data_IF_018788394462
#
_entry.id   IF_018788394462
#
_cell.length_a   1.000
_cell.length_b   1.000
_cell.length_c   1.000
_cell.angle_alpha   90.00
_cell.angle_beta   90.00
_cell.angle_gamma   90.00
#
_symmetry.space_group_name_H-M   'P 1'
#
loop_
_entity.id
_entity.type
_entity.pdbx_description
1 polymer ?
#
# COMPACT_ATOMS: atom_id res chain seq x y z
N UNK A 1 3.91 -30.27 16.78
CA UNK A 1 3.37 -29.62 16.11
C UNK A 1 3.91 -31.14 14.75
N UNK A 2 3.37 -31.17 13.40
CA UNK A 2 3.64 -32.18 12.54
C UNK A 2 4.81 -31.05 11.79
N UNK A 3 5.79 -31.31 11.20
CA UNK A 3 6.56 -30.71 10.16
C UNK A 3 6.05 -30.97 8.74
N UNK A 4 5.26 -31.90 8.76
CA UNK A 4 4.52 -32.25 7.65
C UNK A 4 3.17 -31.41 7.18
N UNK A 5 3.06 -30.30 8.10
CA UNK A 5 1.83 -29.41 8.10
C UNK A 5 2.61 -27.84 7.24
N UNK A 6 3.98 -27.28 6.99
CA UNK A 6 4.35 -26.70 7.07
C UNK A 6 4.70 -26.35 5.81
N UNK A 7 4.19 -25.20 5.22
CA UNK A 7 4.32 -24.90 3.64
C UNK A 7 5.99 -24.09 3.52
N UNK A 8 6.40 -23.22 4.56
CA UNK A 8 7.06 -22.62 4.29
C UNK A 8 7.73 -22.09 5.50
N UNK A 9 9.22 -22.10 5.78
CA UNK A 9 9.91 -21.96 7.13
C UNK A 9 10.82 -20.94 7.21
N UNK A 10 11.18 -20.32 7.80
CA UNK A 10 12.35 -18.78 7.49
C UNK A 10 12.81 -18.87 8.97
N UNK A 11 13.91 -18.75 9.41
CA UNK A 11 15.16 -19.23 10.33
C UNK A 11 15.96 -18.11 10.49
N UNK A 12 15.82 -17.10 10.93
CA UNK A 12 17.09 -15.97 11.00
C UNK A 12 17.31 -15.00 10.09
N UNK A 13 16.33 -15.38 9.50
CA UNK A 13 16.75 -14.74 7.96
C UNK A 13 16.99 -12.77 7.51
N UNK A 14 18.08 -12.77 7.32
CA UNK A 14 18.67 -11.55 7.23
C UNK A 14 18.94 -11.15 5.76
N UNK A 15 18.77 -10.02 5.11
CA UNK A 15 18.57 -9.71 3.63
C UNK A 15 19.73 -8.06 3.88
N UNK A 16 20.88 -8.08 3.31
CA UNK A 16 21.69 -6.97 3.52
C UNK A 16 21.85 -6.84 1.93
N UNK A 17 22.15 -5.27 1.30
CA UNK A 17 22.54 -4.95 0.33
C UNK A 17 23.17 -3.70 0.41
N UNK A 18 24.30 -3.17 -0.49
CA UNK A 18 24.94 -2.50 -0.30
C UNK A 18 24.57 -1.36 -1.25
N UNK A 19 24.70 -0.27 -1.19
CA UNK A 19 24.63 1.07 -1.73
C UNK A 19 25.12 1.44 -2.23
N UNK A 20 25.24 1.83 -3.82
CA UNK A 20 26.08 2.28 -5.04
C UNK A 20 26.55 1.28 -5.48
N UNK A 21 26.84 -0.17 -5.49
CA UNK A 21 26.94 -1.11 -6.24
C UNK A 21 25.99 -1.56 -7.34
N UNK A 22 25.90 -1.09 -8.80
CA UNK A 22 24.97 -1.24 -9.36
C UNK A 22 26.39 -2.77 -9.76
N UNK A 23 25.94 -3.86 -10.08
CA UNK A 23 26.86 -4.92 -10.01
C UNK A 23 27.30 -4.49 -11.61
N UNK A 24 28.55 -4.81 -11.64
CA UNK A 24 29.06 -4.14 -12.81
C UNK A 24 28.87 -5.52 -13.73
N UNK A 25 28.16 -5.63 -14.77
CA UNK A 25 28.02 -6.45 -15.38
C UNK A 25 28.59 -7.12 -16.68
N UNK A 26 29.95 -6.24 -16.44
CA UNK A 26 31.41 -6.89 -17.18
C UNK A 26 32.61 -6.49 -16.20
N UNK A 27 33.49 -7.43 -17.24
CA UNK A 27 34.88 -7.14 -16.00
C UNK A 27 35.51 -6.37 -16.58
N UNK A 28 35.11 -5.41 -17.64
CA UNK A 28 35.57 -4.46 -17.99
C UNK A 28 35.45 -2.63 -17.10
N UNK A 29 34.33 -3.01 -16.41
CA UNK A 29 33.46 -2.13 -15.75
C UNK A 29 34.37 -2.24 -14.35
N UNK A 30 34.37 -3.51 -13.93
CA UNK A 30 34.83 -3.64 -12.64
C UNK A 30 36.58 -3.08 -12.29
N UNK A 31 37.04 -2.94 -13.47
CA UNK A 31 38.63 -2.40 -13.93
C UNK A 31 38.68 -1.38 -14.37
N UNK A 32 37.90 -0.96 -14.36
CA UNK A 32 37.93 0.89 -14.99
C UNK A 32 37.69 1.19 -13.26
N UNK A 33 36.06 0.54 -12.51
CA UNK A 33 36.54 1.58 -11.45
C UNK A 33 37.00 0.84 -10.41
N UNK A 34 38.21 0.10 -10.29
CA UNK A 34 39.00 -0.19 -9.66
C UNK A 34 40.31 1.05 -10.13
N UNK A 35 40.34 0.82 -11.53
CA UNK A 35 41.73 2.16 -11.78
C UNK A 35 41.62 3.21 -11.18
N UNK A 36 39.96 3.37 -11.12
CA UNK A 36 39.30 4.92 -11.30
C UNK A 36 39.51 5.06 -9.59
N UNK A 37 39.75 4.16 -8.84
CA UNK A 37 39.28 4.15 -7.17
C UNK A 37 40.91 4.44 -6.78
N UNK A 38 42.49 3.33 -7.36
CA UNK A 38 43.55 3.42 -7.48
C UNK A 38 44.34 4.87 -8.03
N UNK A 39 43.70 5.76 -8.57
CA UNK A 39 44.05 7.00 -9.17
C UNK A 39 43.65 8.09 -8.42
N UNK A 40 42.74 8.00 -7.39
CA UNK A 40 41.72 8.82 -6.87
C UNK A 40 40.61 9.61 -7.53
N UNK A 41 40.54 9.17 -8.77
CA UNK A 41 39.18 9.66 -10.03
C UNK A 41 38.26 9.66 -9.55
N UNK A 42 37.17 10.25 -9.95
CA UNK A 42 35.59 9.70 -9.84
C UNK A 42 35.20 8.52 -11.07
N UNK A 43 34.78 7.39 -10.36
CA UNK A 43 34.70 6.31 -10.79
C UNK A 43 33.34 6.56 -12.12
N UNK A 44 34.04 6.23 -13.47
CA UNK A 44 32.91 6.70 -14.52
C UNK A 44 31.60 5.49 -14.70
N UNK A 45 31.59 4.95 -13.93
CA UNK A 45 30.34 3.75 -14.21
C UNK A 45 29.61 4.18 -12.91
N UNK A 46 29.44 5.49 -12.23
CA UNK A 46 28.60 5.87 -10.81
C UNK A 46 27.70 6.65 -11.93
N UNK A 47 26.32 6.56 -11.45
CA UNK A 47 25.39 7.30 -12.40
C UNK A 47 25.50 8.45 -11.90
N UNK A 48 25.30 9.08 -12.97
CA UNK A 48 25.50 11.17 -12.71
C UNK A 48 24.15 11.23 -11.71
N UNK A 49 24.13 11.96 -10.43
CA UNK A 49 23.94 12.57 -9.56
C UNK A 49 23.59 11.60 -8.13
N UNK A 50 24.45 10.68 -7.95
CA UNK A 50 24.61 9.73 -6.49
C UNK A 50 25.50 10.48 -5.75
N UNK A 51 25.07 10.32 -4.26
CA UNK A 51 25.54 11.35 -3.32
C UNK A 51 26.72 10.03 -3.15
N UNK A 52 28.06 10.67 -3.13
CA UNK A 52 28.98 9.80 -3.12
C UNK A 52 29.51 9.34 -1.72
N UNK A 53 28.62 9.70 -1.00
CA UNK A 53 28.80 9.57 0.79
C UNK A 53 27.86 8.43 1.04
N UNK A 54 27.49 7.89 -0.29
CA UNK A 54 26.45 6.76 0.36
C UNK A 54 26.72 5.62 -0.63
N UNK A 55 28.03 5.36 -1.24
CA UNK A 55 28.54 4.34 -2.15
C UNK A 55 29.14 3.51 -1.11
N UNK A 56 28.90 2.22 -1.07
CA UNK A 56 29.82 1.52 -0.10
C UNK A 56 28.83 1.33 1.20
N UNK A 57 27.70 2.07 1.51
CA UNK A 57 26.98 1.80 2.91
C UNK A 57 26.44 0.26 2.53
N UNK A 58 26.19 0.04 3.77
CA UNK A 58 25.63 -1.55 4.02
C UNK A 58 23.91 -1.08 4.60
N UNK A 59 22.68 -1.47 3.99
CA UNK A 59 21.30 -1.30 4.23
C UNK A 59 20.84 -2.83 4.54
N UNK A 60 19.92 -3.01 6.16
CA UNK A 60 19.53 -4.22 6.06
C UNK A 60 18.30 -4.04 5.63
N UNK A 61 17.58 -4.82 4.43
CA UNK A 61 16.18 -4.35 3.88
C UNK A 61 16.03 -5.68 5.05
N UNK A 62 16.35 -6.85 5.53
CA UNK A 62 15.62 -7.98 6.89
C UNK A 62 16.98 -8.15 7.75
N UNK A 63 16.50 -8.66 9.08
CA UNK A 63 17.31 -8.63 10.20
C UNK A 63 16.72 -9.41 11.06
N UNK A 64 16.64 -10.76 11.01
CA UNK A 64 16.35 -11.74 11.79
C UNK A 64 15.05 -12.09 11.63
N UNK A 65 14.74 -12.56 10.42
CA UNK A 65 12.62 -12.66 10.26
C UNK A 65 12.89 -14.08 10.74
N UNK A 66 11.87 -14.31 11.65
CA UNK A 66 11.95 -16.09 11.61
C UNK A 66 10.02 -16.03 11.24
N UNK A 67 9.89 -16.99 10.85
CA UNK A 67 8.58 -17.11 10.23
C UNK A 67 8.27 -18.28 9.72
N UNK A 68 6.80 -19.20 10.39
CA UNK A 68 6.20 -20.33 9.87
C UNK A 68 5.44 -20.04 9.16
N UNK A 69 4.78 -20.70 8.11
CA UNK A 69 3.32 -20.60 7.58
C UNK A 69 3.40 -21.89 7.26
N UNK A 70 1.81 -21.97 7.54
CA UNK A 70 1.03 -23.55 7.57
C UNK A 70 0.47 -23.78 6.24
N UNK A 71 0.10 -25.33 5.92
CA UNK A 71 -0.16 -25.21 4.38
C UNK A 71 -1.95 -25.43 4.94
N UNK A 72 -2.43 -24.00 3.72
CA UNK A 72 -4.12 -24.11 3.51
C UNK A 72 -4.16 -22.78 3.84
N UNK A 73 -2.42 -21.72 4.93
CA UNK A 73 -2.92 -20.92 5.35
C UNK A 73 -3.07 -19.36 4.46
N UNK A 74 -3.82 -18.66 4.69
CA UNK A 74 -3.93 -17.50 3.68
C UNK A 74 -3.17 -15.99 4.78
N UNK A 75 -2.11 -16.18 5.12
CA UNK A 75 -1.25 -14.86 5.61
C UNK A 75 -1.08 -13.59 4.62
N UNK A 76 -1.65 -12.74 5.92
CA UNK A 76 -1.24 -10.93 5.23
C UNK A 76 0.02 -10.85 5.79
N UNK A 77 0.46 -9.80 5.10
CA UNK A 77 1.43 -9.47 5.46
C UNK A 77 1.55 -7.61 5.34
N UNK A 78 1.88 -6.71 6.52
CA UNK A 78 1.65 -6.06 6.16
C UNK A 78 2.97 -4.76 6.42
N UNK A 79 3.27 -3.48 6.74
CA UNK A 79 3.83 -2.96 6.95
C UNK A 79 4.04 -1.77 5.81
N UNK A 80 4.91 -0.37 6.32
CA UNK A 80 5.19 1.03 5.68
C UNK A 80 6.09 0.61 4.29
N UNK A 81 5.82 1.56 3.39
CA UNK A 81 7.01 1.29 2.40
C UNK A 81 8.49 1.01 2.83
N UNK A 82 9.24 0.25 2.00
CA UNK A 82 10.28 0.40 3.00
C UNK A 82 10.71 -0.84 4.23
N UNK A 83 9.27 -1.47 4.80
CA UNK A 83 9.69 -1.92 5.74
C UNK A 83 10.47 -3.68 5.59
N UNK A 84 10.47 -3.80 4.54
CA UNK A 84 10.83 -5.19 3.63
C UNK A 84 10.53 -6.23 3.36
N UNK A 85 8.98 -5.48 2.70
CA UNK A 85 8.37 -6.86 2.47
C UNK A 85 8.12 -7.28 0.71
N UNK A 86 8.63 -6.69 -0.10
CA UNK A 86 9.01 -7.18 -1.69
C UNK A 86 10.60 -7.43 -1.69
N UNK A 87 11.28 -7.56 -0.60
CA UNK A 87 12.48 -7.63 0.16
C UNK A 87 12.08 -9.73 0.52
N UNK A 88 11.34 -9.74 1.10
CA UNK A 88 10.52 -10.88 1.98
C UNK A 88 9.99 -11.79 0.26
N UNK A 89 9.31 -11.09 -0.32
CA UNK A 89 8.82 -11.97 -1.65
C UNK A 89 9.60 -12.09 -2.57
N UNK A 90 10.72 -11.27 -2.70
CA UNK A 90 11.91 -11.79 -4.01
C UNK A 90 12.69 -12.83 -3.20
N UNK A 91 12.95 -12.82 -1.79
CA UNK A 91 13.55 -14.45 -1.32
C UNK A 91 12.56 -15.68 -1.25
N UNK A 92 11.26 -15.65 -0.85
CA UNK A 92 10.57 -16.37 -1.29
C UNK A 92 10.23 -16.90 -2.37
N UNK A 93 10.36 -16.04 -3.47
CA UNK A 93 10.12 -16.56 -4.87
C UNK A 93 11.57 -16.76 -5.48
N UNK A 94 12.89 -16.96 -4.65
CA UNK A 94 14.19 -17.31 -5.55
C UNK A 94 14.55 -16.07 -6.28
N UNK A 95 14.11 -15.19 -6.56
CA UNK A 95 14.86 -13.91 -6.87
C UNK A 95 15.87 -13.80 -6.94
N UNK A 96 16.17 -13.52 -4.88
CA UNK A 96 17.49 -13.14 -4.63
C UNK A 96 18.03 -14.33 -3.46
N UNK A 97 19.20 -14.46 -3.03
CA UNK A 97 19.10 -15.63 -1.37
C UNK A 97 19.62 -14.82 -0.10
N UNK A 98 19.19 -14.96 0.90
CA UNK A 98 19.32 -14.29 2.05
C UNK A 98 20.66 -14.41 2.18
N UNK A 99 21.63 -12.69 2.88
CA UNK A 99 22.42 -12.82 3.26
C UNK A 99 22.81 -14.00 4.36
N UNK A 100 22.01 -13.80 5.06
CA UNK A 100 22.22 -15.07 6.61
C UNK A 100 20.96 -15.56 7.01
N UNK A 101 20.61 -16.69 7.48
CA UNK A 101 19.66 -17.19 7.46
C UNK A 101 19.32 -18.61 6.72
N UNK A 102 18.06 -18.97 7.07
CA UNK A 102 17.86 -20.28 6.40
C UNK A 102 16.06 -20.24 5.89
N UNK A 103 15.69 -20.42 4.60
CA UNK A 103 14.51 -20.67 3.86
C UNK A 103 14.13 -21.96 3.31
N UNK A 104 13.22 -22.22 4.16
CA UNK A 104 12.74 -23.98 3.64
C UNK A 104 11.18 -23.76 2.86
N UNK A 105 10.83 -24.20 1.75
CA UNK A 105 9.60 -24.44 1.29
C UNK A 105 9.74 -25.43 1.23
N UNK A 106 8.01 -25.90 1.28
CA UNK A 106 7.72 -27.01 0.71
C UNK A 106 6.96 -27.10 -0.29
N UNK A 107 6.51 -27.05 -1.02
CA UNK A 107 6.07 -26.98 -2.43
C UNK A 107 6.37 -26.11 -3.55
N UNK A 108 5.34 -26.03 -4.52
CA UNK A 108 5.34 -25.27 -6.05
C UNK A 108 5.16 -23.85 -5.49
N UNK A 109 5.88 -22.71 -5.64
CA UNK A 109 5.42 -21.57 -5.72
C UNK A 109 4.75 -21.09 -6.98
N UNK A 110 3.84 -20.01 -6.99
CA UNK A 110 3.29 -19.15 -7.84
C UNK A 110 3.20 -17.69 -7.41
N UNK A 111 3.95 -16.91 -8.05
CA UNK A 111 4.26 -16.23 -8.13
C UNK A 111 3.53 -14.85 -8.64
N UNK A 112 2.60 -13.80 -7.87
CA UNK A 112 2.00 -12.83 -9.15
C UNK A 112 2.77 -11.31 -8.86
N UNK A 113 3.73 -11.67 -8.76
CA UNK A 113 4.92 -10.52 -8.38
C UNK A 113 4.85 -9.32 -9.70
N UNK A 114 5.06 -10.02 -10.80
CA UNK A 114 5.14 -9.51 -12.51
C UNK A 114 3.96 -10.27 -13.20
N UNK A 115 2.61 -9.77 -12.54
CA UNK A 115 1.75 -10.45 -13.85
C UNK A 115 2.03 -9.68 -15.36
N UNK A 116 1.82 -10.35 -16.42
CA UNK A 116 1.82 -10.07 -17.82
C UNK A 116 3.51 -10.07 -17.96
N UNK A 117 4.72 -10.31 -17.13
CA UNK A 117 6.27 -10.86 -17.95
C UNK A 117 6.31 -11.75 -18.51
N UNK A 118 6.73 -10.96 -19.65
CA UNK A 118 6.65 -12.69 -20.59
C UNK A 118 5.58 -12.33 -21.65
N UNK A 119 4.70 -11.39 -21.88
CA UNK A 119 3.55 -11.33 -22.94
C UNK A 119 4.59 -10.33 -24.26
N UNK A 120 4.24 -11.26 -24.99
CA UNK A 120 4.46 -10.61 -26.42
C UNK A 120 3.16 -9.89 -27.23
N UNK A 121 3.73 -8.50 -27.36
CA UNK A 121 2.84 -8.11 -28.34
C UNK A 121 2.41 -8.16 -29.49
N UNK A 122 2.68 -8.59 -29.62
CA UNK A 122 2.75 -9.56 -31.61
C UNK A 122 2.25 -10.53 -31.60
N UNK A 123 1.88 -11.35 -30.39
CA UNK A 123 1.32 -12.76 -30.54
C UNK A 123 -0.48 -12.18 -29.65
N UNK A 124 -1.32 -13.22 -30.10
CA UNK A 124 -2.68 -13.23 -29.82
C UNK A 124 -2.59 -13.62 -28.19
N UNK A 125 -3.55 -12.97 -27.85
CA UNK A 125 -4.23 -13.31 -26.16
C UNK A 125 -4.02 -15.02 -26.06
N UNK A 126 -4.80 -15.84 -26.79
CA UNK A 126 -4.04 -17.32 -26.97
C UNK A 126 -3.07 -18.01 -27.10
N UNK A 127 -1.76 -17.33 -27.78
CA UNK A 127 -0.33 -17.99 -27.87
C UNK A 127 0.13 -17.02 -26.65
N UNK A 128 -0.22 -15.77 -26.05
CA UNK A 128 -0.04 -15.04 -24.73
C UNK A 128 -0.22 -16.12 -23.45
N UNK A 129 -1.41 -16.98 -23.63
CA UNK A 129 -1.92 -18.22 -22.43
C UNK A 129 -0.46 -18.91 -22.62
N UNK A 130 -0.32 -19.64 -23.56
CA UNK A 130 0.49 -20.74 -23.39
C UNK A 130 1.91 -20.44 -23.04
N UNK A 131 2.70 -19.42 -23.81
CA UNK A 131 3.93 -18.47 -23.45
C UNK A 131 4.18 -18.61 -21.80
N UNK A 132 2.62 -17.55 -21.79
CA UNK A 132 3.12 -16.85 -19.92
C UNK A 132 2.78 -18.53 -18.95
N UNK A 133 2.03 -18.74 -19.25
CA UNK A 133 2.00 -20.27 -19.05
C UNK A 133 3.08 -21.30 -18.53
N UNK A 134 3.62 -21.33 -19.94
CA UNK A 134 5.10 -21.98 -19.55
C UNK A 134 5.98 -21.30 -19.04
N UNK A 135 6.15 -20.32 -19.09
CA UNK A 135 6.63 -19.12 -18.05
C UNK A 135 6.39 -19.36 -16.49
N UNK A 136 5.42 -19.71 -15.83
CA UNK A 136 5.22 -19.91 -14.53
C UNK A 136 4.59 -21.43 -14.50
N UNK A 137 5.38 -22.11 -15.43
CA UNK A 137 5.80 -23.56 -15.28
C UNK A 137 5.07 -24.53 -15.15
N UNK A 138 3.57 -23.94 -16.27
CA UNK A 138 2.63 -24.87 -16.44
C UNK A 138 2.69 -26.31 -17.76
N UNK A 139 2.84 -26.95 -17.43
CA UNK A 139 2.71 -27.73 -18.86
C UNK A 139 1.85 -27.81 -19.85
N UNK A 140 2.33 -27.77 -21.29
CA UNK A 140 1.40 -27.69 -22.28
C UNK A 140 0.04 -28.37 -22.11
N UNK A 141 -0.38 -29.92 -21.13
CA UNK A 141 -1.35 -30.73 -21.37
C UNK A 141 -2.40 -29.60 -20.14
N UNK A 142 -1.41 -28.99 -19.35
CA UNK A 142 -2.10 -28.12 -18.15
C UNK A 142 -3.14 -26.78 -18.36
N UNK A 143 -2.26 -26.06 -19.87
CA UNK A 143 -2.45 -25.31 -19.91
C UNK A 143 -4.00 -25.43 -21.24
N UNK A 144 -3.76 -26.45 -21.95
CA UNK A 144 -4.99 -27.20 -22.50
C UNK A 144 -6.16 -27.11 -21.92
N UNK A 145 -5.72 -28.05 -20.58
CA UNK A 145 -6.94 -28.33 -20.07
C UNK A 145 -7.85 -26.98 -19.37
N UNK A 146 -7.28 -25.99 -19.04
CA UNK A 146 -7.69 -24.75 -18.34
C UNK A 146 -8.00 -23.82 -19.43
N UNK A 147 -7.64 -23.59 -20.62
CA UNK A 147 -7.56 -22.65 -21.78
C UNK A 147 -8.95 -21.73 -21.47
N UNK A 148 -10.12 -22.65 -21.50
CA UNK A 148 -11.30 -22.16 -21.65
C UNK A 148 -12.01 -21.72 -20.25
N UNK A 149 -11.29 -21.79 -18.98
CA UNK A 149 -11.68 -21.60 -17.55
C UNK A 149 -10.56 -20.04 -18.01
N UNK A 150 -9.24 -19.76 -18.25
CA UNK A 150 -8.58 -18.46 -18.28
C UNK A 150 -9.29 -17.77 -19.17
N UNK A 151 -9.70 -18.04 -20.54
CA UNK A 151 -10.35 -17.07 -21.24
C UNK A 151 -11.62 -16.47 -20.76
N UNK A 152 -12.56 -17.32 -20.25
CA UNK A 152 -13.36 -16.37 -19.44
C UNK A 152 -13.26 -16.14 -18.06
N UNK A 153 -12.72 -16.45 -17.64
CA UNK A 153 -12.13 -15.68 -16.41
C UNK A 153 -11.99 -14.38 -16.75
N UNK A 154 -10.93 -14.26 -18.07
CA UNK A 154 -10.28 -12.98 -18.31
C UNK A 154 -11.39 -11.85 -18.99
N UNK A 155 -12.58 -12.58 -19.32
CA UNK A 155 -13.43 -11.32 -20.12
C UNK A 155 -12.91 -10.53 -21.41
N UNK A 156 -12.03 -11.40 -22.28
CA UNK A 156 -11.50 -11.07 -23.19
C UNK A 156 -11.55 -11.50 -24.45
N UNK A 157 -12.44 -12.85 -24.04
CA UNK A 157 -12.74 -13.83 -25.26
C UNK A 157 -13.12 -13.39 -26.77
N UNK A 158 -13.78 -12.39 -27.05
CA UNK A 158 -14.20 -11.52 -28.38
C UNK A 158 -13.46 -11.40 -29.06
N UNK A 159 -11.68 -11.42 -28.46
CA UNK A 159 -10.44 -10.69 -28.60
C UNK A 159 -9.18 -11.39 -28.67
N UNK A 160 -9.67 -12.78 -28.44
CA UNK A 160 -8.22 -13.62 -27.55
C UNK A 160 -7.62 -13.84 -28.98
N UNK A 161 -7.49 -14.04 -30.21
CA UNK A 161 -7.26 -14.53 -31.77
C UNK A 161 -6.58 -13.18 -31.93
N UNK A 162 -6.78 -12.21 -31.21
CA UNK A 162 -6.69 -10.59 -31.52
C UNK A 162 -4.82 -10.35 -31.34
N UNK A 163 -3.89 -9.82 -31.57
CA UNK A 163 -2.47 -9.12 -30.94
C UNK A 163 -2.53 -8.43 -29.79
N UNK A 164 -2.13 -8.86 -28.71
CA UNK A 164 -2.07 -8.20 -27.48
C UNK A 164 -1.72 -6.78 -26.93
N UNK A 165 -1.03 -6.43 -28.64
CA UNK A 165 -0.31 -5.02 -28.43
C UNK A 165 -1.81 -4.12 -28.76
N UNK A 166 -3.05 -4.89 -29.36
CA UNK A 166 -3.94 -4.22 -29.50
C UNK A 166 -5.05 -3.98 -28.29
N UNK A 167 -4.63 -4.88 -27.47
CA UNK A 167 -5.68 -4.98 -26.08
C UNK A 167 -5.46 -3.30 -25.26
N UNK A 168 -6.70 -2.81 -24.44
CA UNK A 168 -6.50 -1.93 -23.60
C UNK A 168 -5.68 -2.01 -22.52
N UNK A 169 -5.01 -1.72 -21.53
CA UNK A 169 -4.02 -1.85 -20.73
C UNK A 169 -4.87 -2.83 -19.11
N UNK A 170 -6.23 -2.20 -18.98
CA UNK A 170 -7.57 -3.05 -18.39
C UNK A 170 -7.18 -4.58 -19.08
N UNK A 171 -7.40 -4.68 -20.57
CA UNK A 171 -7.56 -5.95 -21.05
C UNK A 171 -6.63 -7.05 -20.95
N UNK A 172 -5.16 -6.41 -20.96
CA UNK A 172 -3.85 -7.05 -20.79
C UNK A 172 -3.83 -7.73 -19.42
N UNK A 173 -4.13 -6.81 -18.59
CA UNK A 173 -4.03 -7.05 -17.10
C UNK A 173 -4.92 -8.05 -16.57
N UNK A 174 -6.15 -7.78 -17.18
CA UNK A 174 -7.24 -9.29 -17.15
C UNK A 174 -6.86 -10.59 -17.30
N UNK A 175 -6.30 -10.68 -18.52
CA UNK A 175 -5.86 -11.40 -19.16
C UNK A 175 -4.83 -12.22 -18.43
N UNK A 176 -3.85 -11.46 -17.76
CA UNK A 176 -2.46 -11.82 -17.26
C UNK A 176 -2.63 -12.35 -15.56
N UNK A 177 -3.63 -11.78 -15.41
CA UNK A 177 -4.16 -12.10 -13.88
C UNK A 177 -4.45 -13.58 -14.25
N UNK A 178 -5.33 -13.63 -15.28
CA UNK A 178 -6.03 -14.83 -15.25
C UNK A 178 -5.54 -16.12 -15.24
N UNK A 179 -4.30 -15.91 -15.92
CA UNK A 179 -3.59 -17.40 -16.82
C UNK A 179 -2.76 -17.42 -14.89
N UNK A 180 -2.33 -16.61 -14.20
CA UNK A 180 -1.47 -16.86 -13.06
C UNK A 180 -2.62 -16.99 -11.60
N UNK A 181 -3.89 -17.00 -11.68
CA UNK A 181 -4.96 -17.24 -10.67
C UNK A 181 -4.96 -18.80 -11.46
N UNK A 182 -4.76 -19.28 -12.21
CA UNK A 182 -5.42 -21.06 -13.04
C UNK A 182 -4.23 -21.72 -12.99
N UNK A 183 -2.95 -21.31 -12.10
CA UNK A 183 -2.02 -21.83 -11.88
C UNK A 183 -2.29 -23.82 -10.75
N UNK A 184 -1.77 -23.89 -11.01
CA UNK A 184 -1.78 -25.02 -10.02
C UNK A 184 -0.45 -25.09 -8.93
N UNK A 185 -0.77 -24.99 -8.03
CA UNK A 185 0.58 -24.35 -7.12
C UNK A 185 0.23 -24.47 -5.61
N UNK A 186 0.75 -25.08 -4.42
CA UNK A 186 0.59 -25.11 -3.22
C UNK A 186 0.60 -23.69 -2.81
N UNK A 187 1.49 -23.21 -3.43
CA UNK A 187 1.77 -21.68 -2.71
C UNK A 187 1.44 -20.52 -3.53
N UNK A 188 0.90 -19.80 -3.20
CA UNK A 188 0.43 -18.52 -3.80
C UNK A 188 1.07 -17.28 -3.10
N UNK A 189 2.01 -16.25 -3.68
CA UNK A 189 2.45 -15.39 -3.30
C UNK A 189 1.78 -14.23 -4.27
N UNK A 190 1.03 -13.18 -3.16
CA UNK A 190 0.50 -12.33 -4.10
C UNK A 190 0.90 -10.81 -3.71
N UNK A 191 1.41 -9.61 -4.56
CA UNK A 191 1.36 -8.32 -4.41
C UNK A 191 0.59 -7.58 -4.19
N UNK A 192 0.01 -6.54 -4.21
CA UNK A 192 -0.84 -5.18 -4.30
C UNK A 192 -1.75 -5.29 -5.77
N UNK A 193 -1.01 -6.64 -6.85
CA UNK A 193 -1.50 -6.51 -8.11
C UNK A 193 -3.36 -7.12 -7.91
N UNK A 194 -3.78 -7.41 -6.97
CA UNK A 194 -5.01 -7.63 -6.89
C UNK A 194 -6.14 -6.26 -7.55
N UNK A 195 -5.44 -4.83 -7.24
CA UNK A 195 -6.42 -3.03 -7.25
C UNK A 195 -6.04 -2.98 -9.01
N UNK A 196 -6.13 -4.33 -9.86
CA UNK A 196 -6.33 -3.79 -11.28
C UNK A 196 -7.67 -4.41 -12.18
N UNK A 197 -8.05 -3.87 -12.91
CA UNK A 197 -8.97 -3.53 -13.67
C UNK A 197 -10.32 -2.97 -12.93
N UNK A 198 -11.26 -2.96 -13.52
CA UNK A 198 -12.57 -2.74 -12.87
C UNK A 198 -13.26 -2.93 -11.75
N UNK A 199 -13.83 -2.36 -11.19
CA UNK A 199 -14.29 -2.77 -9.64
C UNK A 199 -14.92 -4.35 -9.70
N UNK A 200 -15.33 -4.68 -10.62
CA UNK A 200 -16.31 -5.98 -11.32
C UNK A 200 -14.98 -6.93 -11.18
N UNK A 201 -14.65 -6.94 -12.00
CA UNK A 201 -13.25 -7.84 -12.10
C UNK A 201 -11.96 -7.67 -10.77
N UNK A 202 -11.65 -6.81 -10.29
CA UNK A 202 -11.40 -6.64 -8.89
C UNK A 202 -11.89 -7.68 -7.86
N UNK A 203 -13.36 -7.50 -7.50
CA UNK A 203 -14.24 -8.82 -6.97
C UNK A 203 -14.19 -9.88 -7.33
N UNK A 204 -14.09 -10.13 -8.48
CA UNK A 204 -13.97 -11.84 -8.93
C UNK A 204 -12.39 -12.16 -9.29
N UNK A 205 -11.74 -11.43 -8.78
CA UNK A 205 -10.15 -11.65 -8.16
C UNK A 205 -10.16 -12.01 -6.54
N UNK A 206 -10.69 -11.27 -5.87
CA UNK A 206 -10.40 -11.66 -4.75
C UNK A 206 -11.64 -13.09 -4.28
N UNK A 207 -12.48 -13.06 -5.24
CA UNK A 207 -13.44 -14.29 -4.66
C UNK A 207 -12.73 -15.14 -5.40
N UNK A 208 -12.12 -15.42 -5.86
CA UNK A 208 -11.40 -16.64 -6.75
C UNK A 208 -10.02 -16.73 -5.91
N UNK A 209 -9.45 -15.83 -5.59
CA UNK A 209 -8.53 -15.81 -3.92
C UNK A 209 -9.00 -16.98 -3.07
N UNK A 210 -10.12 -16.16 -2.41
CA UNK A 210 -10.56 -16.78 -1.18
C UNK A 210 -10.94 -18.70 -1.81
N UNK A 211 -11.91 -18.62 -2.76
CA UNK A 211 -11.81 -20.10 -3.07
C UNK A 211 -10.72 -20.39 -3.05
N UNK A 212 -9.34 -20.12 -3.73
CA UNK A 212 -8.19 -20.83 -3.70
C UNK A 212 -7.66 -20.94 -2.69
N UNK A 213 -7.53 -20.28 -1.28
CA UNK A 213 -7.36 -20.47 -0.15
C UNK A 213 -8.25 -21.25 0.56
N UNK A 214 -9.31 -21.28 0.77
CA UNK A 214 -10.35 -21.48 1.45
C UNK A 214 -11.14 -23.33 1.31
N UNK A 215 -11.55 -23.51 -0.15
CA UNK A 215 -11.50 -24.54 -0.59
C UNK A 215 -10.64 -25.24 -1.33
N UNK A 216 -9.55 -25.08 -2.24
CA UNK A 216 -8.40 -25.82 -2.59
C UNK A 216 -7.38 -26.02 -1.36
N UNK A 217 -7.56 -25.45 -0.57
CA UNK A 217 -6.83 -25.59 1.02
C UNK A 217 -5.45 -25.14 0.31
N UNK A 218 -5.05 -24.18 -0.78
CA UNK A 218 -4.03 -23.87 -0.74
C UNK A 218 -3.60 -22.64 -0.19
N UNK A 219 -1.60 -22.73 -0.02
CA UNK A 219 -0.91 -21.53 0.97
C UNK A 219 -1.56 -20.13 0.10
N UNK A 220 -1.83 -19.23 0.66
CA UNK A 220 -1.74 -18.13 0.03
C UNK A 220 -0.84 -17.22 1.03
N UNK A 221 -0.02 -16.14 0.51
CA UNK A 221 0.59 -14.88 0.86
C UNK A 221 -0.08 -13.57 0.52
N UNK A 222 -0.27 -12.86 0.98
CA UNK A 222 -1.05 -11.87 0.31
C UNK A 222 -0.17 -10.42 1.08
N UNK A 223 0.54 -9.66 0.45
CA UNK A 223 0.91 -8.46 0.86
C UNK A 223 0.32 -7.32 -0.15
N UNK A 224 -0.10 -6.28 1.10
CA UNK A 224 -0.96 -5.01 0.45
C UNK A 224 -0.57 -3.99 1.62
N UNK A 225 -0.98 -3.00 1.41
CA UNK A 225 -1.40 -1.71 2.27
C UNK A 225 -2.96 -1.47 2.39
N UNK A 226 -3.91 -2.37 1.76
CA UNK A 226 -5.33 -2.07 1.73
C UNK A 226 -6.02 -3.24 2.64
N UNK A 227 -6.04 -2.76 4.07
CA UNK A 227 -6.49 -3.38 4.86
C UNK A 227 -7.77 -4.46 4.94
N UNK A 228 -8.93 -3.19 4.07
CA UNK A 228 -10.09 -3.99 3.72
C UNK A 228 -9.75 -5.18 3.24
N UNK A 229 -8.61 -5.46 2.10
CA UNK A 229 -8.74 -6.58 1.40
C UNK A 229 -7.86 -7.51 2.27
N UNK A 230 -7.03 -6.99 3.15
CA UNK A 230 -6.06 -8.21 4.03
C UNK A 230 -7.66 -8.87 4.99
N UNK A 231 -8.03 -8.14 5.78
CA UNK A 231 -9.79 -8.62 6.28
C UNK A 231 -10.66 -9.47 5.22
N UNK A 232 -10.26 -9.30 4.27
CA UNK A 232 -11.26 -9.96 3.50
C UNK A 232 -10.66 -11.69 3.28
N UNK A 233 -9.47 -11.42 2.62
CA UNK A 233 -8.39 -12.70 2.31
C UNK A 233 -7.56 -13.33 3.57
N UNK A 234 -7.06 -12.91 4.46
CA UNK A 234 -6.54 -13.43 5.50
C UNK A 234 -6.71 -13.37 6.49
N UNK A 235 -6.33 -14.93 7.39
CA UNK A 235 -6.40 -15.17 8.85
C UNK A 235 -6.13 -14.74 9.55
N UNK A 236 -4.39 -14.85 9.50
CA UNK A 236 -3.15 -14.31 10.21
C UNK A 236 -2.66 -13.47 9.66
N UNK A 237 -2.02 -12.37 9.95
CA UNK A 237 -1.07 -11.41 9.64
C UNK A 237 -0.17 -11.03 10.32
N UNK A 238 0.91 -10.97 9.54
CA UNK A 238 2.22 -10.60 10.48
C UNK A 238 2.54 -8.85 9.97
N UNK A 239 2.84 -8.15 10.92
CA UNK A 239 3.61 -6.84 10.67
C UNK A 239 4.71 -6.72 10.59
N UNK A 240 5.57 -5.92 9.95
CA UNK A 240 6.80 -6.14 9.10
C UNK A 240 7.14 -4.49 9.42
N UNK A 241 8.63 -4.14 10.34
CA UNK A 241 8.78 -2.56 10.22
C UNK A 241 10.19 -2.74 9.95
N UNK A 242 10.91 -1.75 9.73
CA UNK A 242 12.48 -1.89 9.27
C UNK A 242 13.01 -3.01 9.41
N UNK A 243 12.59 -4.28 8.68
CA UNK A 243 13.24 -5.17 8.59
C UNK A 243 12.96 -6.28 9.47
N UNK A 244 12.40 -6.40 10.31
CA UNK A 244 12.00 -7.06 11.52
C UNK A 244 10.48 -7.61 11.75
N UNK A 245 9.78 -8.86 12.02
CA UNK A 245 8.33 -8.51 12.47
C UNK A 245 8.51 -8.58 14.04
N UNK A 246 7.28 -8.06 13.70
CA UNK A 246 7.06 -6.46 14.78
C UNK A 246 5.56 -7.14 15.93
N UNK A 247 5.00 -8.12 14.58
CA UNK A 247 3.52 -8.82 15.37
C UNK A 247 3.11 -10.04 14.41
N UNK A 248 2.96 -10.75 15.12
CA UNK A 248 2.61 -11.92 14.36
C UNK A 248 0.60 -12.49 15.12
N UNK A 249 -0.17 -12.79 14.34
CA UNK A 249 -1.26 -13.29 14.95
C UNK A 249 -2.63 -12.59 14.31
N UNK A 250 -3.65 -12.40 14.94
CA UNK A 250 -5.42 -12.07 14.27
C UNK A 250 -4.99 -10.88 13.40
N UNK A 251 -5.58 -10.64 12.42
CA UNK A 251 -5.83 -9.62 11.40
C UNK A 251 -5.95 -8.48 12.16
N UNK A 252 -7.34 -7.96 12.68
CA UNK A 252 -7.86 -7.23 13.33
C UNK A 252 -6.40 -6.61 14.69
N UNK A 253 -5.96 -7.68 15.50
CA UNK A 253 -5.05 -7.04 16.03
C UNK A 253 -3.54 -6.61 15.39
N UNK A 254 -2.94 -7.05 14.33
CA UNK A 254 -2.50 -7.05 13.27
C UNK A 254 -2.26 -5.87 12.65
N UNK A 255 -3.42 -5.26 12.07
CA UNK A 255 -4.25 -4.03 11.47
C UNK A 255 -3.77 -3.18 13.05
N UNK A 256 -4.55 -3.17 14.77
CA UNK A 256 -4.14 -2.22 15.06
C UNK A 256 -2.81 -1.82 15.34
N UNK A 257 -1.83 -2.70 15.65
CA UNK A 257 -0.16 -2.57 15.43
C UNK A 257 0.06 -1.34 14.11
N UNK A 258 -0.57 -2.23 13.47
CA UNK A 258 -0.11 -1.28 12.09
C UNK A 258 -0.31 0.30 12.31
N UNK A 259 -1.86 0.23 12.41
CA UNK A 259 -1.90 2.04 12.68
C UNK A 259 -1.41 2.41 13.68
N UNK A 260 -1.22 1.86 14.86
CA UNK A 260 -0.51 2.76 16.30
C UNK A 260 1.58 2.56 15.56
N UNK A 261 1.83 2.51 14.81
CA UNK A 261 3.64 2.17 14.51
C UNK A 261 3.07 3.11 13.41
N UNK A 262 2.30 3.14 12.69
CA UNK A 262 2.26 4.46 11.83
C UNK A 262 1.52 5.86 12.42
N UNK A 263 1.15 5.90 13.46
CA UNK A 263 0.48 7.03 13.82
C UNK A 263 1.57 8.38 14.02
N UNK A 264 1.42 8.93 13.45
CA UNK A 264 2.00 11.12 14.33
C UNK A 264 1.76 10.95 15.61
N UNK A 265 2.75 11.36 16.38
CA UNK A 265 2.77 11.67 17.53
C UNK A 265 1.50 12.63 17.93
N UNK A 266 0.81 12.43 18.87
CA UNK A 266 0.12 13.78 19.31
C UNK A 266 1.07 14.96 19.70
N UNK A 267 0.69 15.83 18.67
CA UNK A 267 1.97 17.56 18.98
C UNK A 267 0.79 18.20 19.09
N UNK A 268 0.95 19.45 19.74
CA UNK A 268 0.81 21.22 19.44
C UNK A 268 0.93 21.70 17.86
N UNK A 269 2.53 21.15 17.31
CA UNK A 269 2.89 21.55 16.59
C UNK A 269 3.72 20.75 15.70
N UNK A 270 3.35 20.97 14.14
CA UNK A 270 3.93 19.80 13.42
C UNK A 270 4.23 20.75 11.84
N UNK A 271 5.42 20.18 11.89
CA UNK A 271 6.54 20.53 10.72
C UNK A 271 6.35 19.85 9.51
N UNK A 272 5.21 20.40 8.87
CA UNK A 272 4.91 20.21 7.01
C UNK A 272 5.30 20.41 6.35
N UNK A 273 6.77 21.49 6.78
CA UNK A 273 7.56 22.22 5.48
C UNK A 273 8.39 20.69 4.39
N UNK A 274 8.80 19.50 5.30
CA UNK A 274 9.68 18.29 4.92
C UNK A 274 8.50 17.18 4.26
N UNK A 275 7.38 17.33 4.53
CA UNK A 275 7.19 15.89 3.87
C UNK A 275 6.65 16.20 2.76
N UNK A 276 6.98 15.32 1.99
CA UNK A 276 6.63 14.81 0.27
C UNK A 276 5.41 15.07 -0.01
N UNK A 277 5.66 16.03 -1.31
CA UNK A 277 4.55 16.75 -1.86
C UNK A 277 4.24 15.90 -3.12
N UNK A 278 2.99 15.85 -3.04
CA UNK A 278 2.52 14.74 -4.23
C UNK A 278 2.63 15.70 -5.62
N UNK A 279 2.84 14.65 -7.18
CA UNK A 279 2.66 15.64 -8.09
C UNK A 279 1.26 16.05 -8.61
N UNK A 280 1.58 17.50 -9.45
CA UNK A 280 0.47 17.84 -10.04
C UNK A 280 -0.12 19.19 -8.78
N UNK A 281 0.94 19.53 -8.63
CA UNK A 281 0.66 21.04 -7.74
C UNK A 281 1.46 22.26 -8.56
N UNK A 282 0.59 23.46 -7.85
CA UNK A 282 1.30 24.64 -8.74
C UNK A 282 2.69 24.89 -8.05
N UNK A 283 3.43 24.90 -7.07
CA UNK A 283 4.45 25.40 -6.30
C UNK A 283 4.20 26.69 -5.74
N UNK A 284 2.91 27.32 -6.48
CA UNK A 284 2.68 28.59 -5.91
C UNK A 284 2.23 28.90 -4.41
N UNK A 285 1.89 27.68 -3.57
CA UNK A 285 2.03 27.92 -2.29
C UNK A 285 2.53 27.02 -1.90
N UNK A 286 2.78 27.29 -0.18
CA UNK A 286 3.79 25.88 0.33
C UNK A 286 3.54 26.04 1.56
N UNK A 287 2.89 24.66 2.66
CA UNK A 287 2.18 25.10 3.95
C UNK A 287 3.56 24.43 4.55
N UNK A 288 3.80 25.61 5.61
CA UNK A 288 5.32 24.99 6.45
C UNK A 288 4.51 24.67 8.30
N UNK A 289 3.85 25.02 8.74
CA UNK A 289 3.37 23.86 9.52
C UNK A 289 2.19 23.73 10.12
N UNK A 290 1.66 23.47 10.88
CA UNK A 290 0.33 23.53 11.76
C UNK A 290 0.81 23.34 13.68
N UNK A 291 -0.30 24.50 13.75
CA UNK A 291 -0.41 24.54 15.32
C UNK A 291 -1.55 24.49 15.61
N UNK A 292 -1.76 23.17 16.65
CA UNK A 292 -3.36 23.30 17.18
C UNK A 292 -3.29 23.65 18.37
N UNK A 293 -4.57 24.14 18.71
CA UNK A 293 -5.12 25.24 20.42
C UNK A 293 -5.50 23.75 20.98
N UNK A 294 -5.47 22.83 20.50
CA UNK A 294 -5.85 21.57 21.62
C UNK A 294 -5.44 20.34 20.36
N UNK A 295 -4.56 19.41 21.03
CA UNK A 295 -4.49 17.77 20.10
C UNK A 295 -5.46 17.34 20.41
N UNK A 296 -6.43 17.05 21.45
CA UNK A 296 -7.42 16.37 21.79
C UNK A 296 -9.18 17.13 21.55
N UNK A 297 -10.17 17.00 21.00
CA UNK A 297 -11.48 17.40 21.39
C UNK A 297 -12.59 16.82 21.64
N UNK A 298 -13.15 16.92 22.51
CA UNK A 298 -14.58 16.70 23.26
C UNK A 298 -15.43 16.41 21.82
N UNK A 299 -16.47 15.33 21.70
CA UNK A 299 -17.47 15.25 20.56
C UNK A 299 -17.86 16.97 20.21
N UNK A 300 -18.30 17.61 21.27
CA UNK A 300 -19.14 18.71 21.36
C UNK A 300 -18.25 19.79 20.96
N UNK A 301 -16.61 19.63 20.87
CA UNK A 301 -16.02 20.85 20.77
C UNK A 301 -15.37 20.78 19.30
N UNK A 302 -14.63 21.90 18.86
CA UNK A 302 -14.34 22.00 17.59
C UNK A 302 -12.74 22.20 17.67
N UNK A 303 -12.05 21.33 16.74
CA UNK A 303 -10.64 21.40 16.47
C UNK A 303 -10.37 22.74 15.60
N UNK A 304 -9.49 23.58 16.49
CA UNK A 304 -9.06 25.22 16.14
C UNK A 304 -7.85 24.87 15.75
N UNK A 305 -7.11 25.48 14.50
CA UNK A 305 -5.58 25.33 14.03
C UNK A 305 -5.57 26.59 13.83
N UNK A 306 -3.99 26.42 13.90
CA UNK A 306 -3.36 27.58 12.82
C UNK A 306 -2.32 26.95 11.62
N UNK A 307 -2.26 27.45 10.73
CA UNK A 307 -1.49 27.16 8.95
C UNK A 307 -0.81 27.84 8.74
N UNK A 308 0.31 27.65 8.74
CA UNK A 308 1.36 28.46 8.44
C UNK A 308 1.60 28.27 6.72
N UNK A 309 2.13 29.03 5.97
CA UNK A 309 2.34 28.84 4.71
C UNK A 309 3.44 30.45 4.21
N UNK A 310 3.48 29.64 2.71
CA UNK A 310 4.54 30.79 1.90
C UNK A 310 3.49 31.05 0.97
N UNK A 311 3.61 31.83 0.43
CA UNK A 311 3.09 32.17 -1.41
C UNK A 311 3.76 32.88 -1.96
N UNK A 312 4.29 32.77 -2.77
CA UNK A 312 5.44 33.47 -4.31
C UNK A 312 3.96 34.22 -4.43
N UNK A 313 2.76 34.54 -4.71
CA UNK A 313 2.04 35.43 -5.44
C UNK A 313 0.82 35.33 -4.59
N UNK A 314 -0.24 36.30 -4.83
CA UNK A 314 -1.53 36.56 -4.41
C UNK A 314 -2.45 35.48 -5.11
N UNK A 315 -2.96 34.48 -4.26
CA UNK A 315 -4.00 33.69 -4.84
C UNK A 315 -5.48 33.99 -4.32
N UNK A 316 -6.17 34.36 -4.92
CA UNK A 316 -7.70 34.48 -4.18
C UNK A 316 -8.59 33.32 -4.56
N UNK A 317 -9.87 33.39 -3.74
CA UNK A 317 -10.51 32.28 -3.60
C UNK A 317 -10.27 30.63 -3.54
N UNK A 318 -9.23 30.56 -2.56
CA UNK A 318 -8.72 29.02 -2.10
C UNK A 318 -9.16 28.93 -0.98
N UNK A 319 -9.77 27.39 -1.04
CA UNK A 319 -9.86 26.71 -0.11
C UNK A 319 -9.64 25.60 0.63
N UNK A 320 -9.43 25.54 1.68
CA UNK A 320 -8.95 24.22 2.41
C UNK A 320 -9.48 23.06 1.77
N UNK A 321 -9.10 22.09 1.32
CA UNK A 321 -9.93 20.57 1.56
C UNK A 321 -9.02 20.50 3.05
N UNK A 322 -10.03 19.95 3.75
CA UNK A 322 -9.47 18.77 4.90
C UNK A 322 -9.90 17.84 4.78
N UNK A 323 -9.18 16.57 4.69
CA UNK A 323 -9.59 15.41 4.83
C UNK A 323 -9.39 14.57 5.66
N UNK A 324 -10.47 14.19 7.02
CA UNK A 324 -10.34 13.19 7.90
C UNK A 324 -9.90 12.14 7.68
N UNK A 325 -8.87 11.35 8.03
CA UNK A 325 -8.49 9.85 8.42
C UNK A 325 -8.27 9.57 8.96
N UNK A 326 -8.60 7.91 9.08
CA UNK A 326 -8.40 7.16 10.34
C UNK A 326 -7.17 7.10 10.82
N UNK A 327 -7.02 6.22 12.01
CA UNK A 327 -5.65 6.03 12.16
C UNK A 327 -4.68 4.90 10.92
N UNK A 328 -5.75 3.97 10.47
CA UNK A 328 -5.06 2.94 9.44
C UNK A 328 -4.93 4.17 8.08
N UNK A 329 -5.12 4.99 7.98
CA UNK A 329 -5.06 5.91 6.38
C UNK A 329 -6.92 5.86 5.54
N UNK A 330 -7.70 5.02 6.10
CA UNK A 330 -8.86 5.29 5.34
C UNK A 330 -9.54 6.30 5.53
N UNK A 331 -9.78 7.17 4.68
CA UNK A 331 -10.57 8.34 4.74
C UNK A 331 -12.15 7.99 5.36
N UNK A 332 -12.42 8.99 5.91
CA UNK A 332 -13.50 8.80 6.60
C UNK A 332 -14.30 10.18 6.14
N UNK A 333 -14.39 11.29 6.21
CA UNK A 333 -14.52 12.22 5.59
C UNK A 333 -14.07 13.54 5.07
N UNK A 334 -14.61 14.29 4.49
CA UNK A 334 -13.93 15.71 4.03
C UNK A 334 -14.69 16.78 4.46
N UNK A 335 -13.97 17.78 4.56
CA UNK A 335 -14.52 19.51 4.79
C UNK A 335 -13.85 20.43 4.39
N UNK A 336 -14.80 21.15 3.76
CA UNK A 336 -14.08 22.33 3.11
C UNK A 336 -14.00 23.40 3.34
N UNK A 337 -13.27 24.45 3.53
CA UNK A 337 -13.27 25.86 4.46
C UNK A 337 -14.20 26.73 3.32
N UNK A 338 -14.53 27.98 4.45
CA UNK A 338 -14.82 29.16 3.30
C UNK A 338 -13.60 29.46 2.29
N UNK A 339 -13.69 30.28 1.54
CA UNK A 339 -12.49 31.02 0.54
C UNK A 339 -11.92 31.60 1.59
N UNK A 340 -10.65 31.80 1.08
CA UNK A 340 -9.78 32.77 1.49
C UNK A 340 -8.62 33.15 0.85
N UNK A 341 -8.32 34.43 0.69
CA UNK A 341 -7.07 34.76 -0.13
C UNK A 341 -5.84 34.41 0.61
N UNK A 342 -4.43 33.55 -0.21
CA UNK A 342 -2.93 33.89 -0.03
C UNK A 342 -2.30 34.53 -0.37
N UNK A 343 -1.91 35.55 0.95
CA UNK A 343 -0.79 36.51 0.77
C UNK A 343 -0.01 36.21 0.45
N UNK A 344 1.38 36.84 -0.91
CA UNK A 344 2.43 36.50 -0.71
C UNK A 344 3.59 36.84 0.36
N UNK A 345 4.34 36.32 0.79
CA UNK A 345 5.22 35.92 2.03
C UNK A 345 4.61 35.21 2.64
N UNK A 346 5.58 34.58 3.81
CA UNK A 346 5.09 33.78 4.82
C UNK A 346 4.04 34.40 5.36
N UNK A 347 2.79 33.99 5.74
CA UNK A 347 1.60 33.81 6.95
C UNK A 347 0.66 32.80 7.03
N UNK A 348 0.33 33.44 8.11
CA UNK A 348 -0.72 31.91 8.92
C UNK A 348 -2.62 32.55 8.85
N UNK A 349 -3.44 31.51 8.78
CA UNK A 349 -4.21 31.63 8.74
C UNK A 349 -4.90 30.56 9.85
N UNK A 350 -6.00 30.95 10.28
CA UNK A 350 -6.49 30.64 11.85
C UNK A 350 -7.66 29.26 11.30
N UNK A 351 -8.35 28.29 11.43
CA UNK A 351 -9.12 27.75 10.80
C UNK A 351 -9.95 26.87 12.30
N UNK A 352 -11.00 26.78 11.97
CA UNK A 352 -11.61 25.75 12.50
C UNK A 352 -12.58 24.51 12.14
N UNK A 353 -12.70 23.41 12.62
CA UNK A 353 -12.94 22.24 12.23
C UNK A 353 -14.43 21.46 13.29
N UNK A 354 -15.56 21.50 12.62
CA UNK A 354 -16.57 21.21 13.61
C UNK A 354 -16.77 19.26 13.26
N UNK A 355 -15.75 18.76 14.48
CA UNK A 355 -15.69 17.35 14.14
C UNK A 355 -16.77 16.50 15.19
N UNK A 356 -18.59 16.89 15.12
CA UNK A 356 -19.29 16.77 16.21
C UNK A 356 -19.83 15.38 15.50
N UNK A 357 -19.84 14.98 14.40
CA UNK A 357 -20.01 13.52 13.67
C UNK A 357 -18.94 12.28 13.85
N UNK A 358 -17.79 12.92 14.07
CA UNK A 358 -16.67 11.66 14.22
C UNK A 358 -17.01 11.10 15.47
N UNK A 359 -16.76 9.68 15.95
CA UNK A 359 -16.80 9.06 16.72
C UNK A 359 -16.01 8.92 17.53
N UNK A 360 -15.58 8.82 19.02
CA UNK A 360 -14.15 8.53 19.53
C UNK A 360 -13.23 7.96 18.88
N UNK A 361 -12.12 8.39 18.87
CA UNK A 361 -10.75 7.61 18.50
C UNK A 361 -9.94 8.41 17.98
N UNK A 362 -8.87 8.55 16.99
CA UNK A 362 -7.69 8.81 17.03
C UNK A 362 -7.52 9.02 15.37
N UNK A 363 -7.15 10.16 14.99
CA UNK A 363 -7.41 10.55 13.06
C UNK A 363 -6.28 10.94 12.84
N UNK A 364 -6.57 11.19 11.50
CA UNK A 364 -4.98 11.92 10.78
C UNK A 364 -5.70 13.12 9.65
N UNK A 365 -5.37 14.24 9.49
CA UNK A 365 -5.92 15.33 8.60
C UNK A 365 -4.68 15.09 7.39
N UNK A 366 -5.79 15.35 6.08
CA UNK A 366 -4.53 15.53 5.28
C UNK A 366 -5.28 17.13 4.92
N UNK A 367 -3.96 17.75 4.38
CA UNK A 367 -4.82 19.77 4.26
C UNK A 367 -4.22 19.31 2.72
N UNK A 368 -5.00 20.16 1.90
CA UNK A 368 -5.24 20.24 0.38
C UNK A 368 -5.59 21.98 0.13
N UNK A 369 -4.82 22.63 -0.45
CA UNK A 369 -5.21 24.07 -0.68
C UNK A 369 -5.68 24.29 -1.96
N UNK A 370 -7.06 24.64 -2.58
CA UNK A 370 -7.34 24.50 -3.85
C UNK A 370 -7.91 25.79 -4.42
N UNK A 371 -8.02 26.08 -5.70
CA UNK A 371 -9.08 27.23 -6.01
C UNK A 371 -9.30 26.80 -7.20
N UNK A 372 -10.73 27.85 -8.19
CA UNK A 372 -11.42 27.22 -8.75
C UNK A 372 -11.49 28.36 -9.68
N UNK A 373 -11.20 28.12 -10.97
CA UNK A 373 -11.74 29.15 -12.45
C UNK A 373 -12.64 28.32 -13.07
N UNK A 374 -13.33 28.95 -13.04
CA UNK A 374 -15.23 28.57 -13.58
C UNK A 374 -15.03 26.79 -13.08
N UNK A 375 -14.36 26.00 -14.06
CA UNK A 375 -15.11 24.33 -13.99
C UNK A 375 -13.26 23.66 -13.30
N UNK A 376 -12.29 24.61 -13.24
CA UNK A 376 -11.18 23.84 -13.12
C UNK A 376 -10.44 23.96 -11.76
N UNK A 377 -10.36 22.59 -11.36
CA UNK A 377 -10.28 22.36 -9.45
C UNK A 377 -8.40 22.55 -9.81
N UNK A 378 -7.71 23.86 -9.45
CA UNK A 378 -6.28 23.96 -9.58
C UNK A 378 -5.85 23.33 -7.57
N UNK A 379 -4.77 22.74 -7.61
CA UNK A 379 -4.06 22.45 -6.74
C UNK A 379 -2.91 23.22 -6.29
N UNK A 380 -2.97 23.77 -5.21
CA UNK A 380 -1.73 24.67 -4.69
C UNK A 380 -0.47 23.94 -4.42
N UNK A 381 -1.11 23.12 -2.74
CA UNK A 381 -0.27 22.15 -1.93
C UNK A 381 -1.59 20.89 -1.75
N UNK A 382 -0.20 19.79 -1.10
CA UNK A 382 -1.08 18.75 -0.83
C UNK A 382 -0.25 18.01 0.02
N UNK A 383 -0.22 18.31 1.23
CA UNK A 383 -0.25 17.85 2.64
C UNK A 383 -0.59 16.52 3.06
N UNK A 384 -0.56 15.19 3.19
CA UNK A 384 -0.81 13.72 3.39
C UNK A 384 -0.42 13.87 4.84
N UNK A 385 -1.27 13.59 5.59
CA UNK A 385 -0.98 13.51 7.50
C UNK A 385 -0.27 14.56 7.81
N UNK A 386 -0.58 15.63 7.74
CA UNK A 386 -0.79 16.93 7.61
C UNK A 386 -0.09 16.68 9.28
N UNK A 387 -1.59 16.35 10.51
CA UNK A 387 -1.23 16.31 11.62
C UNK A 387 -2.35 14.69 12.54
N UNK A 388 -2.09 14.92 13.70
CA UNK A 388 -3.07 14.19 14.12
C UNK A 388 -3.90 14.99 15.13
N UNK A 389 -5.07 14.26 15.50
CA UNK A 389 -5.79 14.79 16.75
C UNK A 389 -6.50 13.42 16.96
N UNK A 390 -7.30 13.85 18.23
CA UNK A 390 -8.00 12.66 18.85
C UNK A 390 -9.64 13.36 19.11
N UNK A 391 -10.66 12.33 19.20
CA UNK A 391 -11.65 12.53 19.84
C UNK A 391 -12.21 11.95 20.96
N UNK A 392 -12.12 12.84 21.96
CA UNK A 392 -12.66 11.47 23.03
C UNK A 392 -14.19 11.49 23.60
N UNK A 393 -14.11 10.39 24.25
CA UNK A 393 -15.31 10.12 24.35
C UNK A 393 -15.97 10.45 25.62
N UNK A 394 -17.15 11.60 25.39
CA UNK A 394 -17.61 11.97 26.26
C UNK A 394 -18.74 11.33 28.02
N UNK A 395 -19.42 10.58 27.21
CA UNK A 395 -20.03 9.64 28.17
C UNK A 395 -20.10 8.46 27.52
N UNK A 396 -19.70 7.21 28.00
CA UNK A 396 -20.32 5.67 27.23
C UNK A 396 -21.69 6.01 27.09
N UNK A 397 -22.48 5.80 26.06
CA UNK A 397 -23.57 5.18 25.36
C UNK A 397 -23.78 3.30 26.06
N UNK A 398 -24.95 3.73 26.69
CA UNK A 398 -25.39 2.64 27.38
C UNK A 398 -24.28 1.48 28.36
N UNK A 399 -22.76 2.56 29.09
CA UNK A 399 -22.15 1.67 29.37
C UNK A 399 -20.86 1.27 28.37
N UNK A 400 -20.83 1.57 27.56
CA UNK A 400 -20.66 0.59 26.46
C UNK A 400 -19.21 1.71 25.85
N UNK A 401 -17.78 0.86 25.62
CA UNK A 401 -17.09 1.82 25.08
C UNK A 401 -17.47 1.74 23.32
N UNK A 402 -17.13 2.98 22.84
CA UNK A 402 -17.19 3.20 21.45
C UNK A 402 -16.12 2.10 20.71
N UNK A 403 -16.58 1.50 20.00
CA UNK A 403 -16.14 0.20 19.32
C UNK A 403 -15.67 0.78 17.68
N UNK A 404 -14.76 1.34 16.90
CA UNK A 404 -14.41 1.82 16.01
C UNK A 404 -14.32 0.54 15.10
N UNK A 405 -14.09 -0.36 15.16
CA UNK A 405 -13.96 -1.92 14.54
C UNK A 405 -15.14 -2.25 13.98
N UNK A 406 -16.11 -2.28 15.40
CA UNK A 406 -17.63 -2.92 14.82
C UNK A 406 -18.74 -1.77 14.48
N UNK A 407 -18.45 -0.73 15.02
CA UNK A 407 -19.71 0.77 14.91
C UNK A 407 -18.87 1.15 13.57
N UNK A 408 -17.72 1.60 13.32
CA UNK A 408 -17.34 2.82 12.68
C UNK A 408 -16.73 4.05 13.15
N UNK A 409 -16.51 4.60 12.14
CA UNK A 409 -15.90 5.77 12.75
C UNK A 409 -16.64 7.42 12.39
N UNK A 410 -17.85 7.16 12.44
CA UNK A 410 -18.78 8.25 11.96
C UNK A 410 -20.15 7.90 13.36
N UNK A 411 -20.29 8.84 14.13
CA UNK A 411 -21.20 8.97 14.91
C UNK A 411 -22.42 9.55 14.59
N UNK A 412 -24.03 8.98 13.71
CA UNK A 412 -25.27 9.50 13.79
C UNK A 412 -25.85 9.87 14.46
N UNK A 413 -26.89 10.69 14.61
CA UNK A 413 -27.90 11.21 15.04
C UNK A 413 -28.46 10.49 15.70
N UNK A 414 -29.66 10.06 16.86
CA UNK A 414 -30.48 8.77 16.98
C UNK A 414 -31.31 8.66 15.81
N UNK A 415 -31.69 6.84 15.88
CA UNK A 415 -32.98 6.69 15.05
C UNK A 415 -34.62 6.94 15.68
N UNK A 416 -35.57 7.53 15.22
CA UNK A 416 -36.30 7.94 16.01
C UNK A 416 -37.79 6.79 15.44
N UNK A 417 -37.60 6.07 16.84
CA UNK A 417 -39.16 5.07 16.78
C UNK A 417 -40.48 5.78 16.34
N UNK A 418 -40.92 5.87 15.33
CA UNK A 418 -42.19 6.22 14.68
C UNK A 418 -43.23 4.88 15.14
N UNK A 419 -44.42 5.71 16.14
CA UNK A 419 -45.41 4.82 16.20
C UNK A 419 -45.78 3.82 14.84
N UNK A 420 -45.68 2.87 15.20
CA UNK A 420 -46.43 1.52 13.80
C UNK A 420 -47.86 1.40 14.23
N UNK A 421 -48.49 2.03 13.07
CA UNK A 421 -50.27 1.96 12.87
C UNK A 421 -50.04 0.40 13.19
N UNK A 422 -50.41 -0.04 14.98
CA UNK A 422 -51.05 -1.50 15.11
C UNK A 422 -52.25 -1.76 13.71
N UNK A 423 -52.09 -2.35 12.75
CA UNK A 423 -53.09 -2.60 12.34
C UNK A 423 -54.00 -4.26 13.05
#
# INVERSE_FOLDING_TARGET
MNERDIAIRLTGVKKRYKLGQIGGGTLTADLQSWWARVRGKEDPNLPVNMDQRLVGQTFMALNGVDLTVHKGEALGIIGCNGAGKSTLLKLLCRVTAPTEGEIDIYGRIASMLEVGTGFNGEMTGRENIYMNGAILGMTKAEIDAKMEDIIEFSEVRDFIDTPVKRYSSGMFVKLAFSVAAHLDSEIMIMDEVLAVGDVNFQQKCLKKMREVAQVEGRTVLYVSHNMGTIRQLCDRCIVLDKGKIIFDGDVEDAIGVYAKGNMLALQSDYDVSKIKRMEGITEACHLNAVHLDCGSMAREKKLCFSLDYDSRREIPDVMLRFVVCSAGGAAVGTAYSQTFTLRPGESTVQLEFDGKNLAPGEYVADLITISYDGTTQTRHDIVVRAFAFTVEEDEPLYNMKWNTNGWGSIHFDDVRVLEGKNG
#
